data_IF_136680270715
#
_entry.id   IF_136680270715
#
_cell.length_a   1.000
_cell.length_b   1.000
_cell.length_c   1.000
_cell.angle_alpha   90.00
_cell.angle_beta   90.00
_cell.angle_gamma   90.00
#
_symmetry.space_group_name_H-M   'P 1'
#
loop_
_entity.id
_entity.type
_entity.pdbx_description
1 polymer ?
#
# COMPACT_ATOMS: atom_id res chain seq x y z
N UNK A 1 -5.58 -8.57 -10.52
CA UNK A 1 -4.24 -8.15 -11.42
C UNK A 1 -3.26 -8.15 -10.35
N UNK A 2 -2.39 -8.25 -10.13
CA UNK A 2 -0.86 -7.40 -9.58
C UNK A 2 -0.53 -6.57 -9.54
N UNK A 3 -0.44 -6.15 -8.94
CA UNK A 3 0.21 -4.35 -8.98
C UNK A 3 1.80 -4.34 -9.82
N UNK A 4 1.72 -4.14 -11.08
CA UNK A 4 2.96 -4.18 -11.96
C UNK A 4 3.69 -3.12 -12.09
N UNK A 5 4.76 -3.09 -11.46
CA UNK A 5 5.53 -1.98 -11.98
C UNK A 5 6.90 -2.28 -12.78
N UNK A 6 7.13 -1.09 -13.81
CA UNK A 6 8.19 -1.49 -14.90
C UNK A 6 9.17 -0.59 -14.63
N UNK A 7 10.04 -1.45 -14.50
CA UNK A 7 11.77 -1.09 -14.45
C UNK A 7 12.27 -0.97 -16.12
N UNK A 8 13.29 0.49 -16.17
CA UNK A 8 13.81 0.51 -17.21
C UNK A 8 15.44 -0.09 -16.98
N UNK A 9 15.67 -1.17 -17.50
CA UNK A 9 16.98 -1.96 -17.74
C UNK A 9 17.89 -1.08 -18.92
N UNK A 10 19.55 -1.31 -18.41
CA UNK A 10 20.71 -1.44 -19.33
C UNK A 10 20.44 -2.92 -20.09
N UNK A 11 20.47 -3.15 -21.35
CA UNK A 11 20.46 -4.47 -22.32
C UNK A 11 22.06 -5.05 -21.54
N UNK A 12 22.35 -6.50 -21.47
CA UNK A 12 23.51 -6.82 -21.05
C UNK A 12 24.88 -6.51 -22.17
N UNK A 13 24.38 -6.59 -23.50
CA UNK A 13 24.78 -6.02 -24.62
C UNK A 13 25.36 -4.68 -24.75
N UNK A 14 24.62 -3.93 -24.40
CA UNK A 14 24.24 -2.49 -24.24
C UNK A 14 25.84 -1.61 -23.58
N UNK A 15 26.71 -0.97 -24.60
CA UNK A 15 27.49 -0.41 -24.15
C UNK A 15 27.15 1.43 -23.87
N UNK A 16 27.62 2.36 -22.99
CA UNK A 16 27.42 3.59 -23.08
C UNK A 16 28.11 4.15 -24.48
N UNK A 17 29.39 3.06 -24.81
CA UNK A 17 30.07 4.01 -26.52
C UNK A 17 29.46 3.43 -27.42
N UNK A 18 27.80 2.64 -27.68
CA UNK A 18 27.34 1.78 -28.40
C UNK A 18 27.60 3.12 -29.66
N UNK A 19 27.82 2.11 -30.93
CA UNK A 19 27.69 3.08 -32.15
C UNK A 19 26.57 3.46 -33.12
N UNK A 20 25.45 2.85 -32.34
CA UNK A 20 24.03 3.54 -32.68
C UNK A 20 23.88 4.61 -32.25
N UNK A 21 24.55 4.73 -31.11
CA UNK A 21 23.75 6.20 -30.08
C UNK A 21 25.28 7.14 -30.26
N UNK A 22 26.45 7.16 -30.96
CA UNK A 22 27.31 7.62 -31.25
C UNK A 22 26.99 9.04 -31.46
N UNK A 23 25.84 9.45 -31.95
CA UNK A 23 25.60 11.46 -32.69
C UNK A 23 24.40 11.43 -31.82
N UNK A 24 23.74 10.52 -31.00
CA UNK A 24 22.38 10.83 -29.98
C UNK A 24 23.04 11.50 -28.44
N UNK A 25 23.20 11.84 -27.96
CA UNK A 25 24.08 12.49 -27.04
C UNK A 25 22.93 12.43 -25.73
N UNK A 26 21.69 12.40 -25.75
CA UNK A 26 20.46 12.59 -24.81
C UNK A 26 20.71 11.06 -24.68
N UNK A 27 20.39 10.41 -25.84
CA UNK A 27 20.62 9.06 -25.53
C UNK A 27 21.79 7.98 -24.93
N UNK A 28 22.75 8.76 -25.13
CA UNK A 28 23.91 8.18 -23.93
C UNK A 28 23.86 8.90 -22.66
N UNK A 29 23.50 10.11 -22.74
CA UNK A 29 23.32 10.53 -21.69
C UNK A 29 22.35 9.46 -20.68
N UNK A 30 21.10 9.47 -21.33
CA UNK A 30 19.39 8.20 -20.63
C UNK A 30 20.33 6.74 -20.24
N UNK A 31 21.09 6.34 -21.44
CA UNK A 31 21.78 4.98 -21.50
C UNK A 31 22.89 4.99 -19.65
N UNK A 32 24.06 6.08 -20.16
CA UNK A 32 24.57 6.46 -18.74
C UNK A 32 24.46 6.47 -17.63
N UNK A 33 22.91 7.12 -17.58
CA UNK A 33 22.02 7.41 -15.93
C UNK A 33 21.70 5.68 -15.94
N UNK A 34 21.03 5.41 -16.53
CA UNK A 34 20.09 3.94 -16.33
C UNK A 34 21.37 2.81 -15.91
N UNK A 35 22.74 2.73 -16.57
CA UNK A 35 23.75 2.00 -15.90
C UNK A 35 24.67 2.12 -14.70
N UNK A 36 24.14 3.45 -13.91
CA UNK A 36 24.65 3.69 -12.33
C UNK A 36 23.32 2.85 -12.20
N UNK A 37 22.28 2.24 -12.37
CA UNK A 37 21.62 1.31 -11.60
C UNK A 37 21.42 0.25 -11.82
N UNK A 38 22.30 -0.94 -11.16
CA UNK A 38 21.89 -1.99 -11.92
C UNK A 38 20.79 -2.82 -11.66
N UNK A 39 19.97 -2.67 -10.34
CA UNK A 39 18.68 -3.08 -10.00
C UNK A 39 17.52 -2.49 -11.46
N UNK A 40 17.91 -1.87 -12.14
CA UNK A 40 17.19 -0.62 -13.22
C UNK A 40 16.05 0.31 -12.08
N UNK A 41 15.56 0.90 -13.28
CA UNK A 41 15.14 2.14 -12.49
C UNK A 41 13.72 1.80 -12.90
N UNK A 42 12.59 2.14 -11.58
CA UNK A 42 11.25 2.28 -11.62
C UNK A 42 11.02 3.49 -12.69
N UNK A 43 9.83 3.20 -13.35
CA UNK A 43 8.96 4.14 -14.19
C UNK A 43 8.43 5.17 -13.59
N UNK A 44 8.26 5.53 -12.55
CA UNK A 44 8.37 6.00 -11.89
C UNK A 44 8.80 7.21 -11.16
N UNK A 45 10.40 7.26 -11.33
CA UNK A 45 11.74 7.74 -11.11
C UNK A 45 12.23 8.39 -12.29
N UNK A 46 11.85 8.04 -13.42
CA UNK A 46 12.46 8.72 -14.60
C UNK A 46 12.59 9.91 -14.40
N UNK A 47 11.45 10.32 -14.23
CA UNK A 47 11.19 12.28 -13.92
C UNK A 47 12.35 12.60 -13.38
N UNK A 48 12.32 11.90 -11.82
CA UNK A 48 13.31 12.74 -11.16
C UNK A 48 15.03 12.47 -11.47
N UNK A 49 15.21 11.49 -12.12
CA UNK A 49 16.36 11.17 -12.88
C UNK A 49 16.61 11.88 -14.38
N UNK A 50 15.29 13.19 -14.63
CA UNK A 50 15.62 14.17 -15.56
C UNK A 50 15.63 12.55 -16.58
N UNK A 51 15.13 11.26 -16.99
CA UNK A 51 15.15 11.10 -17.81
C UNK A 51 14.09 11.30 -19.12
N UNK A 52 14.70 11.33 -19.93
CA UNK A 52 12.99 11.49 -21.08
C UNK A 52 12.60 10.22 -21.75
N UNK A 53 11.25 9.98 -21.87
CA UNK A 53 10.67 9.04 -22.18
C UNK A 53 11.13 8.78 -24.01
N UNK A 54 11.09 10.15 -24.18
CA UNK A 54 11.26 9.26 -26.18
C UNK A 54 12.70 8.80 -26.41
N UNK A 55 14.14 9.47 -25.30
CA UNK A 55 14.94 8.57 -25.43
C UNK A 55 15.01 7.37 -24.89
N UNK A 56 14.59 7.16 -24.30
CA UNK A 56 14.17 5.63 -23.45
C UNK A 56 13.51 4.28 -24.60
N UNK A 57 12.34 5.22 -25.22
CA UNK A 57 11.81 4.61 -26.57
C UNK A 57 12.84 4.47 -27.39
N UNK A 58 13.46 5.50 -27.89
CA UNK A 58 14.69 4.97 -28.85
C UNK A 58 15.21 3.67 -28.68
N UNK A 59 16.23 4.29 -27.02
CA UNK A 59 17.10 3.26 -26.82
C UNK A 59 16.83 1.66 -26.86
N UNK A 60 15.30 1.97 -26.41
CA UNK A 60 13.97 0.57 -26.72
C UNK A 60 14.14 -0.24 -27.95
N UNK A 61 14.23 0.67 -28.93
CA UNK A 61 14.11 0.37 -30.73
C UNK A 61 15.32 -0.25 -30.18
N UNK A 62 16.43 0.05 -30.17
CA UNK A 62 17.83 -0.10 -30.44
C UNK A 62 18.09 -1.44 -29.81
N UNK A 63 17.15 -1.97 -28.92
CA UNK A 63 17.55 -2.88 -27.97
C UNK A 63 19.20 -2.55 -26.73
N UNK A 64 19.00 -1.27 -26.82
CA UNK A 64 19.98 -0.68 -25.69
C UNK A 64 19.58 -0.92 -24.38
N UNK A 65 18.16 -1.07 -23.78
CA UNK A 65 17.58 -1.22 -23.16
C UNK A 65 15.99 -1.76 -22.92
N UNK A 66 15.63 -2.43 -21.89
CA UNK A 66 14.42 -3.38 -21.82
C UNK A 66 14.03 -3.11 -20.95
N UNK A 67 12.32 -3.43 -21.04
CA UNK A 67 11.64 -2.93 -19.73
C UNK A 67 11.25 -4.25 -18.83
N UNK A 68 11.69 -4.74 -17.75
CA UNK A 68 11.16 -5.80 -16.53
C UNK A 68 9.94 -5.46 -16.59
N UNK A 69 8.87 -5.73 -16.04
CA UNK A 69 7.39 -5.94 -15.41
C UNK A 69 7.85 -6.82 -14.40
N UNK A 70 7.89 -6.06 -13.11
CA UNK A 70 8.41 -7.11 -11.69
C UNK A 70 6.32 -7.28 -11.36
N UNK A 71 5.99 -7.82 -11.28
CA UNK A 71 4.75 -8.28 -10.20
C UNK A 71 5.25 -8.15 -8.50
N UNK A 72 4.75 -7.25 -8.49
CA UNK A 72 5.02 -7.32 -6.38
C UNK A 72 4.19 -8.60 -6.48
N UNK A 73 5.03 -9.76 -5.74
CA UNK A 73 4.78 -10.48 -4.87
C UNK A 73 3.83 -10.11 -3.60
N UNK A 74 2.28 -10.11 -2.89
CA UNK A 74 2.28 -9.62 -1.87
C UNK A 74 3.32 -9.73 -1.06
N UNK A 75 3.36 -8.64 0.10
CA UNK A 75 4.77 -9.10 1.18
C UNK A 75 4.01 -10.18 1.65
N UNK A 76 5.32 -11.16 3.12
CA UNK A 76 4.46 -11.73 2.87
C UNK A 76 3.46 -11.66 4.33
N UNK A 77 2.70 -12.40 4.51
CA UNK A 77 1.53 -11.94 5.54
C UNK A 77 3.01 -12.10 6.92
N UNK A 78 2.76 -11.49 7.84
CA UNK A 78 3.59 -10.86 8.89
C UNK A 78 3.21 -12.10 9.86
N UNK A 79 3.97 -12.53 10.49
CA UNK A 79 4.15 -13.79 11.62
C UNK A 79 3.30 -13.16 12.85
N UNK A 80 3.19 -11.65 12.91
CA UNK A 80 2.94 -11.11 14.50
C UNK A 80 2.06 -9.99 13.21
N UNK A 81 0.61 -9.97 14.08
CA UNK A 81 0.14 -8.95 13.31
C UNK A 81 0.33 -7.62 14.46
N UNK A 82 0.90 -7.68 15.24
CA UNK A 82 0.79 -6.58 16.46
C UNK A 82 2.18 -5.79 16.53
N UNK A 83 3.10 -4.53 16.13
CA UNK A 83 4.49 -3.85 16.46
C UNK A 83 3.91 -3.15 17.66
N UNK A 84 3.15 -3.11 18.67
CA UNK A 84 2.74 -2.58 19.98
C UNK A 84 2.31 -3.55 20.02
N UNK A 85 1.95 -4.07 21.93
CA UNK A 85 1.55 -4.31 22.87
C UNK A 85 0.06 -4.38 22.79
N UNK A 86 -1.05 -4.96 23.38
CA UNK A 86 -2.29 -4.65 23.49
C UNK A 86 -2.47 -3.59 25.08
N UNK A 87 -3.26 -2.86 25.25
CA UNK A 87 -3.37 -2.35 26.00
C UNK A 87 -4.23 -3.41 27.60
N UNK A 88 -3.67 -3.58 28.60
CA UNK A 88 -4.96 -4.39 29.11
C UNK A 88 -6.67 -3.24 29.28
N UNK A 89 -7.41 -4.01 29.21
CA UNK A 89 -8.72 -3.70 28.84
C UNK A 89 -9.68 -3.42 30.51
N UNK A 90 -10.18 -2.19 30.82
CA UNK A 90 -10.68 -2.53 32.03
C UNK A 90 -11.87 -3.13 31.78
N UNK A 91 -12.98 -2.98 33.23
CA UNK A 91 -13.77 -4.33 33.35
C UNK A 91 -15.03 -4.16 31.88
N UNK A 92 -15.12 -2.60 31.85
CA UNK A 92 -16.17 -2.48 30.83
C UNK A 92 -15.90 -2.64 29.60
N UNK A 93 -14.39 -2.31 29.04
CA UNK A 93 -13.99 -2.32 28.17
C UNK A 93 -13.87 -3.90 27.55
N UNK A 94 -13.49 -5.17 28.76
CA UNK A 94 -13.32 -6.11 28.38
C UNK A 94 -15.37 -6.76 28.25
N UNK A 95 -16.10 -6.26 28.68
CA UNK A 95 -16.83 -6.45 28.80
C UNK A 95 -18.06 -6.25 27.37
N UNK A 96 -17.64 -4.93 26.61
CA UNK A 96 -17.56 -4.76 25.46
C UNK A 96 -17.27 -5.47 24.54
N UNK A 97 -15.88 -5.75 24.73
CA UNK A 97 -14.90 -6.60 23.89
C UNK A 97 -15.43 -7.97 23.36
N UNK A 98 -16.01 -8.56 24.73
CA UNK A 98 -16.14 -9.90 24.74
C UNK A 98 -17.80 -9.64 24.18
N UNK A 99 -18.53 -9.16 24.00
CA UNK A 99 -19.95 -8.72 23.55
C UNK A 99 -19.67 -8.70 22.37
N UNK A 100 -18.96 -8.08 21.43
CA UNK A 100 -18.98 -7.97 20.12
C UNK A 100 -17.92 -9.24 19.48
N UNK A 101 -16.79 -9.51 20.36
CA UNK A 101 -16.39 -10.70 19.85
C UNK A 101 -17.38 -12.42 19.92
N UNK A 102 -18.39 -11.90 20.57
CA UNK A 102 -18.95 -13.28 20.61
C UNK A 102 -19.81 -13.63 18.96
N UNK A 103 -20.23 -12.17 18.95
CA UNK A 103 -20.90 -12.13 17.76
C UNK A 103 -19.97 -12.29 15.82
N UNK A 104 -18.90 -12.78 16.08
CA UNK A 104 -17.66 -12.21 14.80
C UNK A 104 -18.32 -13.92 13.71
N UNK A 105 -18.97 -14.48 13.62
CA UNK A 105 -19.84 -15.66 13.12
C UNK A 105 -20.39 -15.43 12.43
N UNK A 106 -21.26 -14.33 12.51
CA UNK A 106 -22.56 -13.82 12.17
C UNK A 106 -22.85 -12.20 12.17
N UNK A 107 -23.37 -11.87 10.89
CA UNK A 107 -24.07 -10.42 11.40
C UNK A 107 -24.70 -9.80 12.12
N UNK A 108 -23.68 -8.61 12.67
CA UNK A 108 -24.30 -8.24 14.20
C UNK A 108 -23.98 -6.44 14.09
N UNK A 109 -24.90 -5.70 14.56
CA UNK A 109 -24.50 -4.28 14.73
C UNK A 109 -24.45 -3.92 16.46
N UNK A 110 -23.61 -3.39 16.79
CA UNK A 110 -22.97 -2.68 17.88
C UNK A 110 -22.87 -0.93 18.09
N UNK A 111 -23.44 -0.71 18.90
CA UNK A 111 -23.29 1.10 19.65
C UNK A 111 -22.14 0.75 20.94
N UNK A 112 -21.03 1.54 20.52
CA UNK A 112 -20.24 1.45 21.62
C UNK A 112 -20.08 2.83 22.05
N UNK A 113 -21.06 3.01 22.77
CA UNK A 113 -21.21 4.04 23.78
C UNK A 113 -20.12 4.53 24.58
N UNK A 114 -19.39 5.72 24.57
CA UNK A 114 -18.73 6.37 25.81
C UNK A 114 -18.13 7.40 25.52
N UNK A 115 -17.59 8.57 26.42
CA UNK A 115 -17.22 9.86 26.36
C UNK A 115 -15.81 9.87 25.54
N UNK A 116 -15.33 10.75 25.35
CA UNK A 116 -13.76 10.75 24.73
C UNK A 116 -12.76 10.62 25.81
N UNK A 117 -11.93 9.64 25.64
CA UNK A 117 -10.91 9.26 26.78
C UNK A 117 -11.49 7.70 27.67
N UNK A 118 -12.36 7.32 27.25
CA UNK A 118 -12.77 6.17 27.79
C UNK A 118 -12.11 5.05 27.24
N UNK A 119 -11.50 4.74 26.66
CA UNK A 119 -10.90 4.34 25.61
C UNK A 119 -11.27 3.03 24.27
N UNK A 120 -12.61 3.55 24.45
CA UNK A 120 -13.17 3.30 22.55
C UNK A 120 -12.12 2.74 21.98
N UNK A 121 -11.29 3.42 21.75
CA UNK A 121 -10.42 2.83 20.51
C UNK A 121 -9.41 1.96 20.37
N UNK A 122 -8.95 1.67 22.10
CA UNK A 122 -8.28 -0.05 22.19
C UNK A 122 -9.28 -0.51 22.24
N UNK A 123 -10.57 -0.99 22.55
CA UNK A 123 -11.83 -2.03 22.06
C UNK A 123 -11.47 -2.20 20.87
N UNK A 124 -11.97 -1.36 19.69
CA UNK A 124 -12.09 -1.40 18.58
C UNK A 124 -10.29 -1.73 17.82
N UNK A 125 -9.03 -1.48 18.31
CA UNK A 125 -7.97 -2.29 17.88
C UNK A 125 -7.96 -3.64 17.90
N UNK A 126 -8.33 -3.99 19.22
CA UNK A 126 -7.99 -5.51 19.54
C UNK A 126 -9.15 -6.63 19.13
N UNK A 127 -10.37 -5.27 18.75
CA UNK A 127 -11.48 -6.19 17.67
C UNK A 127 -10.87 -6.47 16.36
N UNK A 128 -10.00 -5.28 15.87
CA UNK A 128 -9.78 -5.54 14.63
C UNK A 128 -8.13 -6.65 14.35
N UNK A 129 -7.59 -7.14 15.66
CA UNK A 129 -6.42 -7.84 15.37
C UNK A 129 -6.98 -8.97 15.58
N UNK A 130 -8.33 -9.29 16.08
CA UNK A 130 -9.07 -10.71 15.88
C UNK A 130 -9.32 -11.30 14.48
N UNK A 131 -10.19 -10.07 13.96
CA UNK A 131 -10.41 -9.90 12.46
C UNK A 131 -9.19 -10.24 11.62
N UNK A 132 -8.21 -9.86 11.77
CA UNK A 132 -6.72 -10.05 11.24
C UNK A 132 -6.10 -11.80 11.63
N UNK A 133 -6.23 -12.09 12.28
CA UNK A 133 -5.85 -13.28 13.00
C UNK A 133 -6.92 -14.58 12.39
N UNK A 134 -7.82 -14.18 12.16
CA UNK A 134 -9.18 -15.07 11.34
C UNK A 134 -8.82 -14.99 9.82
N UNK A 135 -7.51 -13.98 9.67
CA UNK A 135 -7.54 -14.22 8.24
C UNK A 135 -8.69 -13.06 7.25
N UNK A 136 -9.29 -12.24 8.14
CA UNK A 136 -10.41 -11.40 7.34
C UNK A 136 -9.63 -9.99 7.59
N UNK A 137 -10.29 -9.00 6.52
CA UNK A 137 -9.54 -7.74 6.49
C UNK A 137 -10.90 -6.50 7.27
N UNK A 138 -10.16 -5.37 7.76
CA UNK A 138 -11.04 -4.60 8.34
C UNK A 138 -11.14 -3.68 7.74
N UNK A 139 -12.41 -2.98 7.81
CA UNK A 139 -12.64 -1.33 7.04
C UNK A 139 -12.99 -0.70 8.34
N UNK A 140 -12.58 0.49 8.02
CA UNK A 140 -12.14 1.56 9.02
C UNK A 140 -12.85 2.86 8.90
N UNK A 141 -14.14 3.19 9.00
CA UNK A 141 -14.65 4.35 8.44
C UNK A 141 -14.65 5.56 9.69
N UNK A 142 -14.21 6.59 8.78
CA UNK A 142 -13.65 7.75 9.90
C UNK A 142 -14.71 8.90 8.85
N UNK A 143 -14.59 9.93 10.10
CA UNK A 143 -16.11 10.97 9.47
C UNK A 143 -15.38 12.03 8.26
N UNK A 144 -14.08 12.62 8.84
CA UNK A 144 -13.02 13.51 7.95
C UNK A 144 -11.95 13.14 7.38
N UNK A 145 -11.87 13.84 6.24
CA UNK A 145 -10.23 13.55 5.54
C UNK A 145 -9.61 13.84 6.48
N UNK A 146 -9.30 15.30 7.27
CA UNK A 146 -8.70 15.08 8.50
C UNK A 146 -7.91 14.53 9.41
N UNK A 147 -8.59 13.60 9.64
CA UNK A 147 -8.48 12.97 11.00
C UNK A 147 -8.06 11.46 9.94
N UNK A 148 -7.89 11.09 9.34
CA UNK A 148 -7.29 10.25 8.18
C UNK A 148 -5.73 10.19 8.90
N UNK A 149 -4.77 11.38 8.76
CA UNK A 149 -3.25 11.01 9.33
C UNK A 149 -3.24 10.97 10.59
N UNK A 150 -3.76 11.20 11.29
CA UNK A 150 -3.85 11.02 12.91
C UNK A 150 -4.57 9.61 13.43
N UNK A 151 -5.46 8.90 12.75
CA UNK A 151 -5.77 7.95 12.75
C UNK A 151 -4.91 6.87 12.25
N UNK A 152 -4.51 6.91 10.75
CA UNK A 152 -3.51 6.29 10.08
C UNK A 152 -2.06 6.00 11.03
N UNK A 153 -1.30 7.41 11.60
CA UNK A 153 -0.37 7.04 12.31
C UNK A 153 -0.58 6.03 13.67
N UNK A 154 -1.87 5.92 13.89
CA UNK A 154 -1.86 5.29 15.37
C UNK A 154 -2.17 3.99 14.70
N UNK A 155 -3.12 3.25 13.90
CA UNK A 155 -2.98 2.25 13.44
C UNK A 155 -1.45 1.09 13.13
N UNK A 156 -0.89 2.63 11.88
CA UNK A 156 0.77 1.98 11.74
C UNK A 156 1.90 1.81 12.66
N UNK A 157 1.20 2.46 14.34
CA UNK A 157 1.84 2.06 15.08
C UNK A 157 1.51 0.62 15.61
N UNK A 158 0.59 0.62 15.88
CA UNK A 158 -0.23 -0.54 16.40
C UNK A 158 -0.10 -2.08 15.73
N UNK A 159 -0.10 -2.01 14.50
CA UNK A 159 -0.15 -2.96 13.55
C UNK A 159 0.77 -3.27 12.96
N UNK A 160 1.60 -4.15 12.36
CA UNK A 160 2.24 -5.06 11.57
C UNK A 160 1.50 -5.25 10.45
N UNK A 161 0.27 -4.20 9.73
CA UNK A 161 -0.29 -4.38 8.96
C UNK A 161 -0.29 -3.55 7.52
N UNK A 162 -0.74 -4.00 6.58
CA UNK A 162 -0.71 -3.44 5.51
C UNK A 162 -1.94 -2.66 5.30
N UNK A 163 -2.01 -1.47 5.23
CA UNK A 163 -2.94 -0.26 5.80
C UNK A 163 -2.99 -0.02 4.21
N UNK A 164 -4.25 0.41 4.10
CA UNK A 164 -4.56 1.48 2.76
C UNK A 164 -5.93 2.00 3.27
N UNK A 165 -5.25 3.57 2.48
CA UNK A 165 -5.92 4.89 2.60
C UNK A 165 -6.71 5.14 1.69
N UNK A 166 -7.92 5.50 1.78
CA UNK A 166 -9.33 5.35 0.55
C UNK A 166 -10.57 6.63 1.31
N UNK A 167 -9.99 7.83 0.39
CA UNK A 167 -10.72 9.19 0.67
C UNK A 167 -9.95 10.24 -0.50
N UNK A 168 -11.16 11.09 -0.14
CA UNK A 168 -10.99 12.20 -1.82
C UNK A 168 -9.92 13.09 -2.14
N UNK A 169 -8.91 12.94 -1.00
CA UNK A 169 -7.78 13.72 -1.24
C UNK A 169 -6.81 12.81 -1.22
N UNK A 170 -6.21 11.95 -1.80
CA UNK A 170 -5.15 10.42 -2.69
C UNK A 170 -6.05 10.77 -3.87
N UNK A 171 -5.09 11.17 -4.51
CA UNK A 171 -4.50 10.75 -6.27
C UNK A 171 -5.10 10.13 -6.41
N UNK A 172 -5.67 9.78 -7.91
CA UNK A 172 -6.70 8.72 -8.54
C UNK A 172 -5.85 7.42 -8.82
N UNK A 173 -4.03 7.76 -9.00
CA UNK A 173 -3.75 6.38 -8.72
C UNK A 173 -3.35 5.78 -7.68
N UNK A 174 -3.35 6.42 -6.50
CA UNK A 174 -3.42 6.06 -5.22
C UNK A 174 -4.35 5.55 -4.70
N UNK A 175 -5.78 6.15 -5.21
CA UNK A 175 -6.93 5.75 -4.51
C UNK A 175 -7.30 3.95 -5.29
N UNK A 176 -7.12 3.89 -6.72
CA UNK A 176 -6.97 2.86 -7.60
C UNK A 176 -6.19 1.46 -7.29
N UNK A 177 -4.48 2.13 -6.82
CA UNK A 177 -3.40 1.11 -6.30
C UNK A 177 -4.58 0.50 -4.52
N UNK A 178 -4.47 1.63 -3.82
CA UNK A 178 -5.97 1.09 -2.88
C UNK A 178 -7.01 0.36 -2.96
N UNK A 179 -7.48 0.43 -4.00
CA UNK A 179 -9.09 -0.33 -4.13
C UNK A 179 -8.56 -1.94 -4.57
N UNK A 180 -7.16 -1.69 -5.32
CA UNK A 180 -6.58 -2.95 -5.88
C UNK A 180 -6.34 -3.90 -4.98
N UNK A 181 -5.12 -3.38 -3.70
CA UNK A 181 -4.93 -3.93 -2.96
C UNK A 181 -5.98 -4.18 -1.78
N UNK A 182 -6.72 -3.56 -1.14
CA UNK A 182 -8.25 -4.34 -0.67
C UNK A 182 -8.92 -5.58 -1.55
N UNK A 183 -9.29 -5.33 -2.66
CA UNK A 183 -9.73 -6.38 -4.10
C UNK A 183 -8.86 -7.23 -3.58
N UNK A 184 -7.47 -7.50 -4.00
CA UNK A 184 -6.83 -8.89 -4.26
C UNK A 184 -6.24 -9.21 -2.83
N UNK A 185 -6.99 -8.98 -1.48
CA UNK A 185 -6.56 -8.77 -0.14
C UNK A 185 -5.10 -9.39 0.22
N UNK A 186 -4.29 -7.67 -0.27
CA UNK A 186 -3.06 -7.21 -0.36
C UNK A 186 -3.04 -5.96 0.55
N UNK A 187 -4.59 -5.49 1.14
CA UNK A 187 -4.33 -4.56 2.24
C UNK A 187 -5.23 -5.30 3.50
N UNK A 188 -4.78 -4.98 4.76
CA UNK A 188 -5.73 -6.11 5.98
C UNK A 188 -6.00 -4.89 6.41
N UNK A 189 -5.79 -3.51 6.31
CA UNK A 189 -6.77 -2.56 6.79
C UNK A 189 -6.88 -1.65 6.04
N UNK A 190 -8.01 -1.71 5.90
CA UNK A 190 -8.63 -0.51 4.81
C UNK A 190 -9.02 1.19 5.81
N UNK A 191 -8.96 2.39 5.75
CA UNK A 191 -8.98 3.33 6.55
C UNK A 191 -9.59 4.18 5.50
N UNK A 192 -10.66 4.89 5.66
CA UNK A 192 -11.19 5.83 5.09
C UNK A 192 -12.96 6.67 5.16
N UNK A 193 -13.07 7.51 4.63
CA UNK A 193 -14.29 8.58 4.55
C UNK A 193 -15.48 7.87 4.10
N UNK A 194 -16.36 8.08 3.96
CA UNK A 194 -17.72 7.69 3.19
C UNK A 194 -17.64 6.72 2.23
N UNK A 195 -16.42 7.21 1.27
CA UNK A 195 -16.57 6.53 -0.48
C UNK A 195 -15.62 5.40 0.52
N UNK A 196 -15.09 5.18 1.11
CA UNK A 196 -14.57 4.03 1.07
C UNK A 196 -15.67 2.82 1.57
N UNK A 197 -16.42 2.94 1.59
CA UNK A 197 -17.98 1.87 1.74
C UNK A 197 -17.66 1.25 0.86
N UNK A 198 -17.23 1.60 -0.50
CA UNK A 198 -17.48 1.11 -1.65
C UNK A 198 -16.34 0.42 -1.97
N UNK A 199 -14.79 0.11 -1.01
CA UNK A 199 -14.03 -1.17 -1.68
C UNK A 199 -14.07 -2.74 -1.47
N UNK A 200 -13.70 -3.20 -2.69
CA UNK A 200 -14.01 -4.43 -2.74
C UNK A 200 -13.40 -5.18 -1.85
N UNK A 201 -13.64 -6.16 -0.69
CA UNK A 201 -12.65 -6.67 -0.01
C UNK A 201 -12.76 -8.20 -0.10
N UNK A 202 -11.38 -8.81 -0.33
CA UNK A 202 -11.65 -9.96 -0.51
C UNK A 202 -12.23 -11.27 0.60
N UNK A 203 -12.19 -10.88 1.61
CA UNK A 203 -12.44 -11.68 2.72
C UNK A 203 -12.83 -9.99 3.91
#
# INVERSE_FOLDING_TARGET
ESRQERFWHVATNASVDDPRIARAPKQREALTTLAQHPHGVAHQLLGKLLLNKDSLNLLLAKELVYVEVRSHAPSARHEHWLAQPELPLNTEQRAAYEAIRAGFDSFHAFLLAGVTGSGKTEVYLQLIRETLEAGKQALVLIPEINLGPQTLARFEQRFNARIALVHSAVNDRERLDAWLAARDGEADIIIGTRSALFTPMKN
#
